data_IF_807026826023
#
_entry.id   IF_807026826023
#
_cell.length_a   1.000
_cell.length_b   1.000
_cell.length_c   1.000
_cell.angle_alpha   90.00
_cell.angle_beta   90.00
_cell.angle_gamma   90.00
#
_symmetry.space_group_name_H-M   'P 1'
#
loop_
_entity.id
_entity.type
_entity.pdbx_description
1 polymer ?
#
# COMPACT_ATOMS: atom_id res chain seq x y z
N UNK A 1 -5.60 12.97 12.13
CA UNK A 1 -6.44 12.54 10.79
C UNK A 1 -5.82 11.87 9.99
N UNK A 2 -6.49 10.63 9.49
CA UNK A 2 -5.88 10.15 8.42
C UNK A 2 -5.07 9.02 8.99
N UNK A 3 -4.07 8.54 8.96
CA UNK A 3 -2.97 7.41 8.77
C UNK A 3 -2.96 7.56 10.52
N UNK A 4 -2.46 8.95 10.89
CA UNK A 4 -2.34 9.16 12.37
C UNK A 4 -3.05 8.98 13.67
N UNK A 5 -4.43 8.82 12.76
CA UNK A 5 -5.37 8.84 14.00
C UNK A 5 -6.32 7.19 13.93
N UNK A 6 -5.88 6.62 12.91
CA UNK A 6 -6.14 5.39 12.65
C UNK A 6 -5.12 4.49 13.66
N UNK A 7 -3.35 5.14 13.83
CA UNK A 7 -2.70 4.39 14.42
C UNK A 7 -2.67 4.36 15.94
N UNK A 8 -3.57 5.77 16.28
CA UNK A 8 -3.51 6.19 17.91
C UNK A 8 -4.76 4.82 17.86
N UNK A 9 -5.71 4.97 17.43
CA UNK A 9 -6.88 3.50 17.74
C UNK A 9 -6.34 2.39 17.73
N UNK A 10 -5.40 2.00 16.72
CA UNK A 10 -4.96 0.88 17.10
C UNK A 10 -3.92 0.60 17.87
N UNK A 11 -3.08 1.45 18.33
CA UNK A 11 -2.45 1.33 19.59
C UNK A 11 -3.29 0.88 21.11
N UNK A 12 -4.27 1.39 20.69
CA UNK A 12 -5.19 1.53 22.02
C UNK A 12 -5.90 -0.07 22.04
N UNK A 13 -5.53 -0.76 20.94
CA UNK A 13 -6.31 -2.35 21.01
C UNK A 13 -5.75 -3.21 21.80
N UNK A 14 -6.06 -3.68 23.00
CA UNK A 14 -5.86 -4.96 23.74
C UNK A 14 -5.99 -6.15 22.79
N UNK A 15 -5.89 -6.66 22.39
CA UNK A 15 -5.60 -8.02 21.76
C UNK A 15 -6.63 -9.21 22.05
N UNK A 16 -6.33 -9.29 23.62
CA UNK A 16 -6.65 -10.30 24.35
C UNK A 16 -7.56 -9.86 24.52
N UNK A 17 -7.93 -9.16 25.04
CA UNK A 17 -9.87 -8.72 25.73
C UNK A 17 -10.40 -8.49 24.38
N UNK A 18 -10.16 -8.07 23.10
CA UNK A 18 -10.70 -7.85 21.95
C UNK A 18 -10.59 -9.65 21.56
N UNK A 19 -10.33 -10.03 21.83
CA UNK A 19 -10.40 -12.32 21.22
C UNK A 19 -11.60 -12.51 21.86
N UNK A 20 -11.23 -12.32 23.45
CA UNK A 20 -12.46 -12.75 24.33
C UNK A 20 -14.03 -11.93 24.16
N UNK A 21 -13.92 -10.50 23.70
CA UNK A 21 -15.08 -9.91 23.32
C UNK A 21 -15.74 -11.22 22.18
N UNK A 22 -15.01 -11.33 20.98
CA UNK A 22 -15.32 -11.38 19.88
C UNK A 22 -15.50 -13.01 19.96
N UNK A 23 -14.96 -13.71 20.59
CA UNK A 23 -15.49 -15.22 21.11
C UNK A 23 -16.77 -15.22 21.63
N UNK A 24 -17.32 -14.35 22.79
CA UNK A 24 -18.64 -13.79 23.41
C UNK A 24 -19.77 -13.89 22.63
N UNK A 25 -19.56 -12.79 21.82
CA UNK A 25 -20.20 -12.32 20.33
C UNK A 25 -20.88 -13.29 19.27
N UNK A 26 -19.68 -14.39 19.11
CA UNK A 26 -19.64 -15.78 18.41
C UNK A 26 -20.60 -16.91 18.80
N UNK A 27 -20.78 -16.54 20.26
CA UNK A 27 -21.10 -17.96 20.75
C UNK A 27 -22.84 -17.18 21.05
N UNK A 28 -22.87 -15.88 21.42
CA UNK A 28 -23.88 -15.53 21.49
C UNK A 28 -25.00 -15.14 20.28
N UNK A 29 -24.04 -14.80 19.12
CA UNK A 29 -25.09 -14.69 17.80
C UNK A 29 -25.16 -16.34 17.72
N UNK A 30 -24.37 -17.32 17.71
CA UNK A 30 -24.84 -19.10 17.59
C UNK A 30 -26.12 -19.56 17.99
N UNK A 31 -26.31 -19.23 19.27
CA UNK A 31 -27.28 -19.01 19.92
C UNK A 31 -28.62 -18.50 19.03
N UNK A 32 -28.48 -17.08 18.65
CA UNK A 32 -29.43 -15.96 18.23
C UNK A 32 -29.73 -17.09 16.58
N UNK A 33 -29.19 -17.66 15.88
CA UNK A 33 -29.15 -17.76 14.70
C UNK A 33 -29.62 -18.91 14.49
N UNK A 34 -30.39 -19.81 15.56
CA UNK A 34 -31.23 -20.67 15.35
C UNK A 34 -32.67 -20.35 15.20
N UNK A 35 -32.73 -18.92 16.01
CA UNK A 35 -33.84 -18.47 15.65
C UNK A 35 -34.54 -17.33 14.20
N UNK A 36 -33.47 -16.34 13.57
CA UNK A 36 -33.58 -15.85 12.78
C UNK A 36 -32.16 -16.04 11.70
N UNK A 37 -32.51 -16.22 10.46
CA UNK A 37 -31.74 -16.17 9.30
C UNK A 37 -30.68 -14.90 8.80
N UNK A 38 -31.28 -13.70 9.27
CA UNK A 38 -30.70 -12.62 9.33
C UNK A 38 -28.92 -12.10 9.97
N UNK A 39 -28.98 -13.17 11.24
CA UNK A 39 -27.95 -12.71 12.24
C UNK A 39 -26.54 -13.83 11.40
N UNK A 40 -26.55 -15.13 10.09
CA UNK A 40 -25.89 -15.33 10.22
C UNK A 40 -24.47 -14.43 9.57
N UNK A 41 -25.31 -13.33 8.95
CA UNK A 41 -23.99 -12.84 8.31
C UNK A 41 -22.97 -11.53 9.11
N UNK A 42 -24.01 -11.30 10.49
CA UNK A 42 -23.03 -11.22 11.76
C UNK A 42 -22.08 -11.47 12.11
N UNK A 43 -22.47 -12.93 12.30
CA UNK A 43 -22.12 -14.17 13.15
C UNK A 43 -20.30 -14.34 11.92
N UNK A 44 -21.01 -14.24 10.60
CA UNK A 44 -19.31 -14.35 9.63
C UNK A 44 -18.29 -13.66 9.64
N UNK A 45 -19.20 -12.03 9.60
CA UNK A 45 -18.45 -10.84 10.04
C UNK A 45 -17.57 -11.22 11.23
N UNK A 46 -18.15 -11.32 12.72
CA UNK A 46 -17.26 -11.74 13.67
C UNK A 46 -16.18 -12.53 13.20
N UNK A 47 -17.01 -13.64 12.96
CA UNK A 47 -15.66 -14.66 12.70
C UNK A 47 -14.42 -14.42 12.09
N UNK A 48 -14.76 -13.28 11.06
CA UNK A 48 -13.70 -13.02 9.80
C UNK A 48 -12.84 -12.06 10.75
N UNK A 49 -13.28 -11.37 11.53
CA UNK A 49 -12.96 -9.79 12.58
C UNK A 49 -11.64 -11.04 13.88
N UNK A 50 -12.17 -12.24 14.44
CA UNK A 50 -11.63 -12.78 14.75
C UNK A 50 -10.44 -13.51 14.50
N UNK A 51 -10.75 -14.27 13.51
CA UNK A 51 -9.37 -14.44 12.53
C UNK A 51 -8.24 -13.51 12.52
N UNK A 52 -8.73 -12.50 12.17
CA UNK A 52 -7.25 -11.20 12.06
C UNK A 52 -6.86 -10.95 13.29
N UNK A 53 -7.64 -10.98 14.47
CA UNK A 53 -7.01 -10.52 15.89
C UNK A 53 -6.27 -12.16 16.35
N UNK A 54 -6.77 -12.97 15.98
CA UNK A 54 -5.66 -14.30 16.49
C UNK A 54 -4.57 -14.20 15.38
N UNK A 55 -4.56 -14.12 14.30
CA UNK A 55 -3.47 -13.90 13.33
C UNK A 55 -2.40 -12.88 14.02
N UNK A 56 -2.86 -11.88 14.57
CA UNK A 56 -2.06 -10.38 15.17
C UNK A 56 -1.44 -11.19 16.36
N UNK A 57 -2.33 -11.97 16.86
CA UNK A 57 -1.89 -12.71 18.96
C UNK A 57 -0.53 -13.86 18.66
N UNK A 58 -1.09 -14.59 17.88
CA UNK A 58 0.12 -15.79 17.02
C UNK A 58 0.62 -15.31 16.49
N UNK A 59 1.41 -14.17 15.63
CA UNK A 59 2.49 -13.86 15.40
C UNK A 59 2.90 -12.70 16.09
N UNK A 60 2.76 -12.79 16.77
CA UNK A 60 3.40 -11.30 17.75
C UNK A 60 3.70 -9.99 16.78
N UNK A 61 2.95 -9.72 15.90
CA UNK A 61 2.58 -8.59 15.62
C UNK A 61 2.42 -7.86 16.09
N UNK A 62 2.25 -6.29 16.09
CA UNK A 62 1.41 -5.25 16.42
C UNK A 62 0.72 -4.71 15.49
N UNK A 63 -0.26 -4.01 15.73
CA UNK A 63 -1.43 -3.96 14.61
C UNK A 63 -0.77 -2.41 14.15
N UNK A 64 -0.58 -1.38 15.04
CA UNK A 64 -0.14 -0.25 14.89
C UNK A 64 1.12 -0.37 13.39
N UNK A 65 1.56 -1.89 13.50
CA UNK A 65 3.11 -2.12 12.54
C UNK A 65 1.94 -1.66 10.60
N UNK A 66 1.00 -1.73 10.74
CA UNK A 66 -0.10 -1.29 9.57
C UNK A 66 0.22 -0.27 9.12
N UNK A 67 0.58 0.48 9.89
CA UNK A 67 0.65 2.18 9.54
C UNK A 67 2.26 2.29 9.61
N UNK A 68 2.56 2.55 8.29
CA UNK A 68 4.16 3.12 8.01
C UNK A 68 4.53 4.48 8.57
N UNK A 69 5.90 4.56 9.04
CA UNK A 69 5.88 5.57 9.91
C UNK A 69 7.20 6.30 8.84
N UNK A 70 7.92 5.27 7.96
CA UNK A 70 8.98 5.21 7.08
C UNK A 70 8.51 4.74 5.85
N UNK A 71 8.92 5.22 4.76
CA UNK A 71 8.62 4.79 3.24
C UNK A 71 9.64 4.24 2.67
N UNK A 72 10.01 3.12 2.32
CA UNK A 72 11.18 2.51 2.03
C UNK A 72 11.49 3.09 0.83
N UNK A 73 13.06 3.84 0.01
CA UNK A 73 13.17 4.17 -1.42
C UNK A 73 13.80 2.88 -1.79
N UNK A 74 12.49 2.70 -3.47
CA UNK A 74 13.95 1.84 -4.05
C UNK A 74 15.21 2.20 -4.61
N UNK A 75 16.04 1.37 -4.63
CA UNK A 75 17.61 1.38 -5.33
C UNK A 75 17.48 2.10 -6.36
N UNK A 76 18.49 3.09 -7.02
CA UNK A 76 18.35 3.78 -8.37
C UNK A 76 18.66 3.29 -9.41
N UNK A 77 19.33 1.75 -9.20
CA UNK A 77 19.39 1.41 -10.37
C UNK A 77 17.99 0.45 -10.50
N UNK A 78 16.68 -0.25 -10.05
CA UNK A 78 15.89 0.02 -9.91
C UNK A 78 14.47 1.10 -10.80
N UNK A 79 15.55 2.17 -10.64
CA UNK A 79 14.50 3.60 -11.35
C UNK A 79 15.51 4.47 -12.07
N UNK A 80 15.79 3.69 -12.94
CA UNK A 80 17.03 4.48 -13.54
C UNK A 80 16.44 5.76 -14.24
N UNK A 81 17.17 6.87 -14.16
CA UNK A 81 17.51 7.82 -15.08
C UNK A 81 18.60 8.24 -16.11
N UNK A 82 18.10 8.05 -17.18
CA UNK A 82 18.71 7.83 -18.45
C UNK A 82 18.99 9.31 -19.35
N UNK A 83 19.87 9.76 -19.86
CA UNK A 83 20.38 10.97 -20.98
C UNK A 83 20.18 10.33 -21.82
N UNK A 84 18.97 11.05 -22.69
CA UNK A 84 18.92 10.53 -24.34
C UNK A 84 20.15 11.77 -25.33
N UNK A 85 20.17 10.95 -26.29
CA UNK A 85 20.40 11.92 -27.52
C UNK A 85 20.20 13.56 -27.81
N UNK A 86 20.99 14.41 -27.46
CA UNK A 86 19.90 16.01 -27.34
C UNK A 86 19.71 16.49 -25.80
N UNK A 87 20.19 15.98 -25.33
CA UNK A 87 20.44 16.53 -23.71
C UNK A 87 19.23 16.24 -22.78
N UNK A 88 18.08 15.25 -23.26
CA UNK A 88 16.70 15.12 -22.43
C UNK A 88 17.14 13.83 -22.25
N UNK A 89 16.58 14.20 -20.42
CA UNK A 89 16.29 13.05 -19.39
C UNK A 89 15.37 11.74 -19.87
N UNK A 90 15.31 10.48 -20.41
CA UNK A 90 13.88 9.88 -19.72
C UNK A 90 14.24 9.46 -18.52
N UNK A 91 13.27 9.39 -17.54
CA UNK A 91 12.97 8.77 -16.07
C UNK A 91 11.74 7.75 -15.76
N UNK A 92 12.30 7.03 -14.73
CA UNK A 92 11.30 6.04 -14.45
C UNK A 92 10.09 7.06 -13.84
N UNK A 93 8.90 6.55 -13.80
CA UNK A 93 7.64 7.52 -13.42
C UNK A 93 8.06 7.06 -11.83
N UNK A 94 8.30 6.38 -10.77
CA UNK A 94 8.54 6.16 -9.74
C UNK A 94 9.60 7.48 -9.10
N UNK A 95 10.07 8.23 -10.09
CA UNK A 95 11.05 9.18 -9.61
C UNK A 95 10.21 10.44 -9.54
N UNK A 96 9.17 10.48 -9.84
CA UNK A 96 8.22 11.93 -10.37
C UNK A 96 7.17 11.18 -9.15
N UNK A 97 6.72 10.16 -8.72
CA UNK A 97 5.78 9.71 -7.79
C UNK A 97 7.10 9.75 -6.11
N UNK A 98 7.88 9.51 -6.32
CA UNK A 98 8.67 9.80 -4.94
C UNK A 98 8.94 11.51 -4.80
N UNK A 99 9.44 11.99 -5.62
CA UNK A 99 9.42 13.38 -6.08
C UNK A 99 8.49 14.14 -5.50
N UNK A 100 7.00 13.90 -5.43
CA UNK A 100 5.64 14.61 -5.23
C UNK A 100 5.43 14.11 -3.77
N UNK A 101 5.89 12.99 -3.35
CA UNK A 101 5.47 12.69 -1.78
C UNK A 101 6.56 13.71 -1.13
N UNK A 102 8.09 13.69 -1.08
CA UNK A 102 9.08 14.46 -0.95
C UNK A 102 8.73 16.10 -0.86
N UNK A 103 8.17 16.16 -1.71
CA UNK A 103 7.74 17.78 -1.92
C UNK A 103 6.77 18.26 -0.79
N UNK A 104 5.65 17.48 -0.66
CA UNK A 104 4.76 17.60 0.24
C UNK A 104 4.98 17.47 1.36
N UNK A 105 5.58 16.42 1.77
CA UNK A 105 6.53 16.03 3.18
C UNK A 105 7.01 17.38 3.74
N UNK A 106 8.22 18.10 2.65
CA UNK A 106 9.04 19.18 3.00
C UNK A 106 7.67 20.06 3.12
N UNK A 107 6.93 20.55 2.37
CA UNK A 107 6.23 22.12 2.68
C UNK A 107 5.45 21.77 3.80
N UNK A 108 4.77 20.14 3.80
CA UNK A 108 4.20 20.17 5.74
C UNK A 108 5.32 20.60 6.88
N UNK A 109 5.87 19.63 6.83
CA UNK A 109 7.28 20.46 7.77
C UNK A 109 7.18 21.90 7.82
N UNK A 110 7.32 22.79 6.69
CA UNK A 110 7.67 23.69 6.86
C UNK A 110 6.56 24.54 7.33
N UNK A 111 5.56 23.85 6.84
CA UNK A 111 4.20 24.70 7.55
C UNK A 111 3.89 24.90 9.23
N UNK A 112 4.29 23.14 9.61
CA UNK A 112 4.28 23.12 10.98
C UNK A 112 5.66 24.13 11.93
N UNK A 113 6.59 24.44 11.00
CA UNK A 113 7.47 25.09 11.89
C UNK A 113 7.27 26.46 11.64
N UNK A 114 5.84 27.07 10.59
CA UNK A 114 5.59 28.27 10.92
C UNK A 114 4.31 28.32 11.30
N UNK A 115 4.01 27.51 11.88
CA UNK A 115 2.96 27.58 13.24
C UNK A 115 1.43 27.99 12.20
N UNK A 116 1.41 27.23 11.10
CA UNK A 116 0.35 27.57 9.98
C UNK A 116 -0.94 27.25 10.77
N UNK A 117 -2.01 27.96 10.32
CA UNK A 117 -3.35 27.19 10.73
C UNK A 117 -3.83 26.16 10.49
N UNK A 118 -4.60 25.78 11.58
CA UNK A 118 -4.94 24.39 11.62
C UNK A 118 -5.63 23.63 9.93
N UNK A 119 -6.42 24.60 9.60
CA UNK A 119 -6.91 23.98 8.05
C UNK A 119 -6.11 23.86 6.84
N UNK A 120 -4.73 24.47 7.14
CA UNK A 120 -4.11 24.29 6.07
C UNK A 120 -3.22 23.32 6.28
N UNK A 121 -2.86 22.91 7.71
CA UNK A 121 -2.09 22.20 8.09
C UNK A 121 -2.71 20.74 7.97
N UNK A 122 -4.27 20.53 8.27
CA UNK A 122 -5.11 19.34 7.58
C UNK A 122 -5.03 19.03 6.22
N UNK A 123 -5.68 19.94 5.47
CA UNK A 123 -5.44 19.87 4.05
C UNK A 123 -3.73 19.26 3.24
N UNK A 124 -2.48 19.49 3.78
CA UNK A 124 -1.26 19.09 3.58
C UNK A 124 -1.09 17.86 3.73
N UNK A 125 -1.73 17.51 4.98
CA UNK A 125 -1.74 16.16 5.59
C UNK A 125 -2.37 15.15 4.84
N UNK A 126 -3.81 15.65 4.62
CA UNK A 126 -4.63 14.91 3.46
C UNK A 126 -3.86 14.32 1.95
N UNK A 127 -3.25 15.82 1.06
CA UNK A 127 -2.43 15.57 0.24
C UNK A 127 -1.15 15.03 -0.03
N UNK A 128 -0.50 14.96 1.15
CA UNK A 128 1.07 13.93 1.69
C UNK A 128 0.43 12.32 1.27
N UNK A 129 -0.78 11.80 2.34
CA UNK A 129 -1.53 11.14 2.15
C UNK A 129 -1.79 10.28 0.54
N UNK A 130 -2.55 11.40 0.03
CA UNK A 130 -2.95 10.99 -1.54
C UNK A 130 -1.39 10.83 -2.28
N UNK A 131 -0.47 11.68 -2.53
CA UNK A 131 0.88 11.49 -3.13
C UNK A 131 1.24 9.92 -2.37
N UNK A 132 0.98 9.79 -1.14
CA UNK A 132 1.38 8.10 -0.37
C UNK A 132 0.73 7.17 -1.01
N UNK A 133 -0.45 7.40 -1.13
CA UNK A 133 -1.37 6.43 -2.25
C UNK A 133 -0.80 6.05 -3.20
N UNK A 134 -1.14 7.53 -4.11
CA UNK A 134 -0.32 6.93 -5.61
C UNK A 134 1.06 6.72 -5.70
N UNK A 135 2.11 6.41 -4.79
CA UNK A 135 2.70 6.01 -5.35
C UNK A 135 2.90 4.12 -5.10
N UNK A 136 1.97 4.01 -3.51
CA UNK A 136 1.98 2.54 -3.46
C UNK A 136 0.88 1.82 -4.81
N UNK A 137 -0.20 2.70 -5.05
CA UNK A 137 -1.24 1.66 -5.89
C UNK A 137 -2.24 3.15 -6.61
N UNK A 138 -1.48 3.65 -8.17
CA UNK A 138 -1.61 4.87 -8.55
C UNK A 138 -3.60 4.28 -9.43
N UNK A 139 -4.18 5.47 -9.29
CA UNK A 139 -5.66 5.27 -9.30
C UNK A 139 -6.68 4.51 -8.41
N UNK A 140 -5.97 3.48 -7.57
CA UNK A 140 -6.93 2.57 -6.81
C UNK A 140 -8.33 3.44 -5.78
N UNK A 141 -7.44 4.88 -5.52
CA UNK A 141 -8.68 5.51 -4.94
C UNK A 141 -8.60 7.15 -5.60
N UNK A 142 -9.34 7.17 -6.56
CA UNK A 142 -9.98 8.63 -7.31
C UNK A 142 -9.01 8.40 -8.40
N UNK A 143 -8.85 9.44 -9.45
CA UNK A 143 -8.19 10.04 -10.39
C UNK A 143 -6.91 9.85 -9.78
N UNK A 144 -6.38 8.94 -10.82
CA UNK A 144 -4.56 8.37 -10.78
C UNK A 144 -4.15 9.94 -11.64
N UNK A 145 -2.85 9.71 -10.92
CA UNK A 145 -2.38 10.84 -11.05
C UNK A 145 -1.15 10.40 -12.42
N UNK A 146 -1.07 11.31 -13.51
CA UNK A 146 -0.87 11.24 -14.45
C UNK A 146 0.27 11.97 -14.94
N UNK A 147 1.25 11.68 -15.51
CA UNK A 147 2.44 12.55 -16.31
C UNK A 147 2.08 13.16 -17.64
N UNK A 148 3.32 13.75 -18.13
CA UNK A 148 2.98 14.30 -19.45
C UNK A 148 2.39 13.57 -20.33
N UNK A 149 1.71 14.43 -21.40
CA UNK A 149 0.77 13.20 -22.21
C UNK A 149 -0.79 12.76 -21.69
N UNK A 150 -1.07 12.82 -20.36
CA UNK A 150 -2.70 12.23 -19.94
C UNK A 150 -1.87 10.74 -19.50
N UNK A 151 -0.99 10.01 -19.84
CA UNK A 151 -0.83 9.14 -18.77
C UNK A 151 -0.70 9.19 -17.67
N UNK A 152 -1.55 7.32 -17.08
CA UNK A 152 -1.18 7.51 -15.39
C UNK A 152 0.22 6.73 -15.28
N UNK A 153 0.70 7.58 -14.28
CA UNK A 153 1.74 7.13 -13.72
C UNK A 153 1.76 5.41 -13.73
N UNK A 154 2.53 4.52 -13.73
CA UNK A 154 3.16 3.10 -13.03
C UNK A 154 3.58 3.72 -11.83
N UNK A 155 2.41 2.87 -10.73
CA UNK A 155 3.18 2.89 -9.39
C UNK A 155 4.01 1.62 -8.88
N UNK A 156 4.06 1.64 -7.45
CA UNK A 156 5.03 0.32 -7.42
C UNK A 156 4.18 -0.81 -7.41
N UNK A 157 2.63 -1.06 -7.08
CA UNK A 157 2.21 -2.17 -7.76
C UNK A 157 1.96 -2.92 -9.04
N UNK A 158 2.05 -1.82 -9.33
CA UNK A 158 2.00 -1.57 -11.44
C UNK A 158 3.50 -2.85 -11.46
N UNK A 159 4.17 -2.35 -11.22
CA UNK A 159 5.95 -2.78 -11.28
C UNK A 159 5.98 -4.36 -10.58
N UNK A 160 4.82 -4.31 -9.89
CA UNK A 160 5.61 -5.83 -9.45
C UNK A 160 4.29 -6.92 -9.77
N UNK A 161 3.54 -6.37 -10.69
CA UNK A 161 2.15 -7.08 -10.51
C UNK A 161 2.29 -7.35 -12.64
N UNK A 162 1.43 -8.49 -12.92
CA UNK A 162 1.69 -8.50 -14.07
C UNK A 162 2.14 -9.61 -15.42
N UNK A 163 2.34 -9.93 -16.57
CA UNK A 163 3.29 -10.33 -17.17
C UNK A 163 4.67 -10.06 -17.10
N UNK A 164 4.86 -8.56 -17.04
CA UNK A 164 5.87 -7.54 -17.19
C UNK A 164 6.45 -7.23 -15.82
N UNK A 165 5.63 -7.62 -14.68
CA UNK A 165 5.79 -7.26 -13.41
C UNK A 165 7.41 -8.17 -12.91
N UNK A 166 7.53 -7.53 -11.64
CA UNK A 166 9.12 -8.20 -11.28
C UNK A 166 8.96 -9.65 -10.56
N UNK A 167 7.70 -10.06 -10.08
CA UNK A 167 7.78 -11.31 -10.32
C UNK A 167 7.68 -12.29 -11.19
N UNK A 168 6.97 -11.99 -12.36
CA UNK A 168 6.87 -12.96 -13.37
C UNK A 168 8.09 -12.98 -14.23
N UNK A 169 8.88 -11.61 -14.69
CA UNK A 169 9.92 -11.46 -15.41
C UNK A 169 10.82 -11.39 -15.13
N UNK A 170 11.65 -11.52 -13.62
CA UNK A 170 13.01 -11.45 -13.24
C UNK A 170 12.78 -12.25 -11.63
N UNK A 171 12.17 -12.78 -11.27
CA UNK A 171 11.91 -13.90 -9.63
C UNK A 171 11.83 -15.28 -10.20
N UNK A 172 10.34 -15.20 -11.03
CA UNK A 172 10.07 -16.85 -11.82
C UNK A 172 10.51 -17.25 -12.76
N UNK A 173 11.03 -16.47 -13.80
CA UNK A 173 11.73 -16.73 -14.20
C UNK A 173 13.15 -15.67 -14.90
N UNK A 174 14.14 -15.65 -14.86
CA UNK A 174 15.70 -15.27 -15.15
C UNK A 174 16.25 -15.79 -16.98
N UNK A 175 16.77 -14.57 -17.42
CA UNK A 175 17.88 -14.79 -18.61
C UNK A 175 19.10 -15.40 -17.69
N UNK A 176 19.29 -16.10 -18.24
CA UNK A 176 20.42 -16.99 -18.17
C UNK A 176 21.82 -17.40 -19.30
N UNK A 177 23.24 -16.56 -18.88
CA UNK A 177 24.35 -16.84 -19.85
C UNK A 177 24.25 -18.20 -20.13
N UNK A 178 24.90 -18.51 -21.35
CA UNK A 178 25.21 -19.83 -22.19
C UNK A 178 24.00 -20.33 -21.94
N UNK A 179 23.16 -20.20 -23.11
CA UNK A 179 21.95 -20.42 -23.31
C UNK A 179 21.85 -19.88 -25.05
N UNK A 180 20.91 -20.98 -25.48
CA UNK A 180 20.88 -20.76 -26.86
C UNK A 180 19.22 -21.11 -27.22
N UNK A 181 18.98 -20.76 -28.78
CA UNK A 181 17.78 -21.02 -29.10
C UNK A 181 18.08 -21.47 -31.07
N UNK A 182 17.51 -22.91 -31.27
CA UNK A 182 17.15 -22.87 -32.73
C UNK A 182 16.44 -23.42 -33.22
N UNK A 183 16.23 -22.96 -34.51
CA UNK A 183 15.15 -24.09 -34.96
C UNK A 183 15.76 -25.57 -35.32
N UNK A 184 14.33 -26.45 -34.88
CA UNK A 184 14.44 -28.23 -34.57
C UNK A 184 13.68 -27.99 -36.60
N UNK A 185 14.31 -29.26 -37.30
CA UNK A 185 13.91 -29.19 -38.80
C UNK A 185 13.75 -30.77 -38.85
N UNK A 186 13.06 -30.99 -39.58
CA UNK A 186 13.04 -32.91 -39.90
C UNK A 186 14.14 -33.32 -40.50
N UNK A 187 14.94 -33.98 -40.56
CA UNK A 187 16.20 -34.73 -41.24
C UNK A 187 15.62 -35.62 -42.26
#
# INVERSE_FOLDING_TARGET
MGAEAVRELLQKLDLDQLSQQLRAEIAELTEKERERETEGQKRAKAIKRLEVVEAFRSSGNKPEWMILEVIPVMPPDLRPMVQLDGGRFATSDLNDLYRRVINRNNRLKRLLELGAPEIIVRNEKRMLQESVDALIDNGRRGRAVTGPGGRALRSLSHTLSGKQGRFRQNLLGKRVDYSGRSVIVVG
#
